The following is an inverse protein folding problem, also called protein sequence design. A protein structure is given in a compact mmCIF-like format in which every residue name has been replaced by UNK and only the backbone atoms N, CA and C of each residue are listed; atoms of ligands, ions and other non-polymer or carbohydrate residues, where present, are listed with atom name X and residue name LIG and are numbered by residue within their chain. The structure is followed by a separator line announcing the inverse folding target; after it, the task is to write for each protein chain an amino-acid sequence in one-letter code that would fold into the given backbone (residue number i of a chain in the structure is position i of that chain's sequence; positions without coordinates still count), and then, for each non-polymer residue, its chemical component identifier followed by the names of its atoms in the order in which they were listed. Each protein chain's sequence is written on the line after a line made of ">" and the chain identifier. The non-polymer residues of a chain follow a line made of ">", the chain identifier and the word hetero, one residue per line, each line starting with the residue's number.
data_IF_025252619682
#
_entry.id   IF_025252619682
#
_cell.length_a   1.000
_cell.length_b   1.000
_cell.length_c   1.000
_cell.angle_alpha   90.00
_cell.angle_beta   90.00
_cell.angle_gamma   90.00
#
_symmetry.space_group_name_H-M   'P 1'
#
loop_
_entity.id
_entity.type
_entity.pdbx_description
1 polymer ?
#
# COMPACT_ATOMS: atom_id res chain seq x y z
N UNK A 1 -6.95 26.69 -19.26
CA UNK A 1 -6.01 27.46 -19.50
C UNK A 1 -4.67 26.58 -18.52
N UNK A 2 -3.86 25.43 -19.30
CA UNK A 2 -3.39 24.87 -18.97
C UNK A 2 -2.02 25.39 -18.24
N UNK A 3 -1.69 25.71 -17.20
CA UNK A 3 -0.62 26.13 -17.00
C UNK A 3 0.74 25.18 -16.95
N UNK A 4 1.27 25.16 -17.75
CA UNK A 4 2.33 24.13 -17.87
C UNK A 4 3.90 24.62 -16.75
N UNK A 5 3.18 23.83 -15.43
CA UNK A 5 4.55 24.60 -14.81
C UNK A 5 5.57 23.86 -15.22
N UNK A 6 6.42 24.25 -15.99
CA UNK A 6 7.92 23.75 -16.16
C UNK A 6 8.55 23.79 -15.16
N UNK A 7 8.36 22.62 -14.26
CA UNK A 7 9.43 22.61 -13.10
C UNK A 7 10.75 22.85 -13.37
N UNK A 8 11.50 23.65 -13.29
CA UNK A 8 12.55 23.73 -13.86
C UNK A 8 13.76 22.54 -12.93
N UNK A 9 14.40 21.85 -13.58
CA UNK A 9 15.04 20.27 -12.94
C UNK A 9 15.83 21.00 -12.19
N UNK A 10 16.23 22.10 -12.62
CA UNK A 10 17.96 22.99 -12.01
C UNK A 10 17.58 22.93 -10.88
N UNK A 11 16.38 23.67 -10.33
CA UNK A 11 15.54 23.57 -9.09
C UNK A 11 15.56 22.48 -7.53
N UNK A 12 15.50 21.68 -8.68
CA UNK A 12 15.47 20.02 -7.64
C UNK A 12 16.91 20.23 -6.47
N UNK A 13 18.26 20.24 -7.31
CA UNK A 13 19.49 19.88 -6.37
C UNK A 13 19.95 18.38 -6.44
N UNK A 14 20.15 18.24 -5.45
CA UNK A 14 20.93 16.80 -5.36
C UNK A 14 20.16 15.83 -4.83
N UNK A 15 19.27 14.79 -5.78
CA UNK A 15 18.44 13.83 -5.00
C UNK A 15 18.96 12.70 -4.55
N UNK A 16 18.40 12.36 -3.81
CA UNK A 16 18.66 11.12 -3.54
C UNK A 16 17.30 10.26 -4.01
N UNK A 17 17.43 9.07 -4.20
CA UNK A 17 16.59 7.75 -4.49
C UNK A 17 16.55 6.69 -3.30
N UNK A 18 16.14 6.70 -1.88
CA UNK A 18 16.21 5.64 -0.91
C UNK A 18 15.55 4.37 -1.64
N UNK A 19 16.69 3.38 -1.57
CA UNK A 19 16.14 1.76 -2.21
C UNK A 19 17.28 1.28 -1.43
N UNK A 20 16.25 -0.15 -1.38
CA UNK A 20 16.67 -1.62 -0.87
C UNK A 20 16.57 -1.58 0.30
N UNK A 21 16.80 -0.58 1.74
CA UNK A 21 16.60 -0.94 3.14
C UNK A 21 16.75 -2.76 3.58
N UNK A 22 16.45 -2.58 5.04
CA UNK A 22 16.44 -3.95 5.35
C UNK A 22 15.05 -4.39 6.10
N UNK A 23 13.68 -4.12 5.04
CA UNK A 23 12.35 -4.90 4.93
C UNK A 23 12.67 -6.49 4.11
N UNK A 24 11.47 -7.07 4.33
CA UNK A 24 11.45 -8.31 3.77
C UNK A 24 11.00 -7.83 2.23
N UNK A 25 10.70 -6.66 1.63
CA UNK A 25 10.63 -6.19 0.42
C UNK A 25 11.79 -5.47 -0.46
N UNK A 26 12.82 -5.54 0.38
CA UNK A 26 14.10 -5.05 -0.15
C UNK A 26 14.35 -5.28 -1.39
N UNK A 27 14.21 -6.76 -2.00
CA UNK A 27 14.34 -7.08 -3.32
C UNK A 27 13.25 -5.91 -4.70
N UNK A 28 11.93 -6.06 -4.18
CA UNK A 28 11.15 -5.07 -5.12
C UNK A 28 12.04 -3.57 -4.85
N UNK A 29 11.97 -3.11 -3.52
CA UNK A 29 12.66 -1.63 -3.55
C UNK A 29 13.85 -1.04 -4.45
N UNK A 30 14.93 -2.45 -4.20
CA UNK A 30 15.76 -2.13 -5.34
C UNK A 30 15.12 -1.94 -7.00
N UNK A 31 14.38 -2.95 -7.38
CA UNK A 31 14.35 -2.98 -8.56
C UNK A 31 13.75 -1.14 -8.76
N UNK A 32 12.39 -1.31 -7.87
CA UNK A 32 12.05 0.06 -8.28
C UNK A 32 12.39 1.52 -8.20
N UNK A 33 13.44 1.24 -7.32
CA UNK A 33 14.31 2.82 -7.17
C UNK A 33 15.48 2.77 -8.15
N UNK A 34 15.93 1.35 -8.82
CA UNK A 34 16.73 1.48 -9.74
C UNK A 34 15.94 1.87 -11.27
N UNK A 35 14.75 1.76 -11.49
CA UNK A 35 13.90 1.96 -12.45
C UNK A 35 13.46 4.41 -12.12
N UNK A 36 13.30 4.69 -10.92
CA UNK A 36 13.17 6.18 -10.64
C UNK A 36 14.27 6.20 -11.16
N UNK A 37 15.57 5.72 -10.45
CA UNK A 37 17.17 6.37 -10.86
C UNK A 37 17.15 6.75 -12.19
N UNK A 38 16.95 5.68 -13.02
CA UNK A 38 17.36 5.50 -13.99
C UNK A 38 16.35 6.87 -15.12
N UNK A 39 15.09 7.03 -14.58
CA UNK A 39 13.83 7.73 -15.12
C UNK A 39 14.29 9.14 -14.43
N UNK A 40 15.00 9.26 -13.80
CA UNK A 40 15.54 10.98 -13.55
C UNK A 40 16.37 11.20 -13.98
N UNK A 41 17.36 10.42 -13.71
CA UNK A 41 18.59 10.77 -14.84
C UNK A 41 18.71 11.13 -16.43
N UNK A 42 17.42 10.25 -16.97
CA UNK A 42 17.20 10.50 -17.88
C UNK A 42 16.29 11.73 -18.47
N UNK A 43 15.65 12.26 -17.65
CA UNK A 43 14.90 13.82 -17.00
C UNK A 43 16.26 14.62 -17.24
N UNK A 44 17.21 14.18 -16.50
CA UNK A 44 18.16 15.12 -16.53
C UNK A 44 18.88 15.92 -15.16
N UNK A 45 18.12 15.30 -14.14
CA UNK A 45 18.35 15.19 -12.66
C UNK A 45 19.35 14.68 -11.67
N UNK A 46 20.01 15.40 -11.18
CA UNK A 46 21.27 15.03 -10.23
C UNK A 46 20.82 14.17 -9.39
N UNK A 47 20.21 12.52 -9.34
CA UNK A 47 19.90 11.76 -9.27
C UNK A 47 20.68 10.52 -8.54
N UNK A 48 20.68 10.41 -7.18
CA UNK A 48 21.75 9.44 -6.74
C UNK A 48 21.43 8.02 -6.08
N UNK A 49 21.61 7.12 -6.27
CA UNK A 49 20.84 5.77 -5.09
C UNK A 49 21.65 6.13 -3.66
N UNK A 50 20.46 5.80 -2.77
CA UNK A 50 20.95 6.05 -1.27
C UNK A 50 20.23 4.51 -1.22
N UNK A 51 20.98 3.60 -0.39
CA UNK A 51 20.79 2.71 0.92
C UNK A 51 20.58 2.78 1.61
N UNK A 52 19.31 3.08 2.81
CA UNK A 52 19.98 3.15 4.61
C UNK A 52 20.20 1.92 5.06
N UNK A 53 20.37 0.70 4.82
CA UNK A 53 20.53 -0.63 4.80
C UNK A 53 22.52 -0.96 5.24
N UNK A 54 22.98 -0.19 3.62
CA UNK A 54 24.05 0.56 3.97
C UNK A 54 25.08 1.30 4.46
N UNK A 55 23.91 2.81 4.61
CA UNK A 55 24.80 4.07 5.23
C UNK A 55 23.71 4.77 5.94
N UNK A 56 23.87 5.39 7.01
CA UNK A 56 23.08 6.17 7.63
C UNK A 56 22.39 6.73 7.06
N UNK A 57 20.87 7.28 7.20
CA UNK A 57 20.14 8.50 6.77
C UNK A 57 21.06 10.14 7.17
N UNK A 58 21.77 10.11 7.92
CA UNK A 58 22.73 11.21 8.85
C UNK A 58 23.34 11.79 7.85
N UNK A 59 23.47 10.88 6.66
CA UNK A 59 24.71 11.18 5.47
C UNK A 59 24.41 12.15 4.82
N UNK A 60 22.78 11.86 4.76
CA UNK A 60 22.01 13.01 3.19
C UNK A 60 22.24 14.27 3.52
N UNK A 61 22.31 14.94 4.54
CA UNK A 61 22.52 16.37 4.39
C UNK A 61 23.95 16.81 4.30
N UNK A 62 25.16 16.35 5.64
CA UNK A 62 26.53 16.47 5.03
C UNK A 62 26.69 16.06 3.53
N UNK A 63 26.70 15.58 2.44
CA UNK A 63 26.80 15.63 1.29
C UNK A 63 25.79 16.32 0.35
N UNK A 64 25.30 17.24 0.80
CA UNK A 64 24.31 18.26 0.29
C UNK A 64 23.03 17.47 -0.68
N UNK A 65 22.23 16.24 -0.07
CA UNK A 65 21.31 16.08 -0.46
C UNK A 65 20.07 16.89 -0.51
N UNK A 66 19.22 17.92 -1.35
CA UNK A 66 18.29 18.82 -1.15
C UNK A 66 17.03 17.91 -0.88
N UNK A 67 16.88 16.97 -2.04
CA UNK A 67 15.61 16.52 -2.00
C UNK A 67 15.50 14.52 -1.76
N UNK A 68 14.48 13.98 -1.54
CA UNK A 68 14.74 12.61 -1.47
C UNK A 68 13.25 11.70 -2.27
N UNK A 69 13.72 11.43 -2.98
CA UNK A 69 12.45 9.89 -3.67
C UNK A 69 12.74 8.73 -2.78
N UNK A 70 11.48 8.83 -2.13
CA UNK A 70 11.35 7.45 -1.45
C UNK A 70 10.85 6.36 -2.17
N UNK A 71 11.73 5.03 -2.27
CA UNK A 71 11.45 3.83 -2.99
C UNK A 71 11.58 2.53 -2.09
N UNK A 72 11.53 2.60 -0.86
CA UNK A 72 11.59 1.82 -0.06
C UNK A 72 9.82 1.33 0.09
N UNK A 73 10.33 0.09 0.12
CA UNK A 73 8.59 -1.03 0.38
C UNK A 73 9.04 -1.36 1.93
N UNK A 74 7.71 -1.42 2.32
CA UNK A 74 7.38 -2.31 4.03
C UNK A 74 8.11 -1.44 5.25
N UNK A 75 8.62 -2.19 6.10
CA UNK A 75 8.96 -1.72 7.24
C UNK A 75 10.20 -0.48 7.23
N UNK A 76 9.84 0.57 7.98
CA UNK A 76 10.92 2.03 7.53
C UNK A 76 10.63 2.18 6.37
N UNK A 77 9.85 2.12 5.41
CA UNK A 77 10.16 2.68 4.08
C UNK A 77 8.51 3.37 3.82
N UNK A 78 7.46 2.42 4.78
CA UNK A 78 6.10 3.08 4.24
C UNK A 78 5.23 3.37 5.53
N UNK A 79 5.91 3.02 6.42
CA UNK A 79 5.44 3.37 8.44
C UNK A 79 5.63 4.21 9.13
N UNK A 80 6.47 5.61 8.24
CA UNK A 80 6.44 6.97 8.69
C UNK A 80 7.95 6.81 9.81
N UNK A 81 8.49 5.95 9.60
CA UNK A 81 9.56 6.07 10.26
C UNK A 81 11.04 6.68 9.32
N UNK A 82 11.24 6.36 8.04
CA UNK A 82 11.97 6.96 7.11
C UNK A 82 11.30 9.03 7.03
N UNK A 83 10.24 8.88 7.22
CA UNK A 83 9.39 10.05 6.87
C UNK A 83 9.81 10.68 8.14
N UNK A 84 9.47 10.44 9.73
CA UNK A 84 10.08 10.85 10.67
C UNK A 84 11.53 11.38 10.35
N UNK A 85 12.26 10.90 10.12
CA UNK A 85 13.76 11.38 9.73
C UNK A 85 13.73 11.98 8.86
N UNK A 86 13.23 12.03 8.07
CA UNK A 86 13.95 13.32 6.96
C UNK A 86 13.01 14.47 7.03
N UNK A 87 12.03 14.40 8.36
CA UNK A 87 11.21 15.38 8.69
C UNK A 87 12.29 16.14 9.78
N UNK A 88 12.93 15.21 10.82
CA UNK A 88 13.99 16.36 11.37
C UNK A 88 15.19 16.34 10.75
N UNK A 89 15.46 15.83 9.38
CA UNK A 89 16.65 16.44 9.39
C UNK A 89 16.17 17.68 8.41
N UNK A 90 15.17 18.28 7.60
CA UNK A 90 15.01 19.25 7.05
C UNK A 90 15.01 18.87 5.53
N UNK A 91 14.98 17.58 5.29
CA UNK A 91 14.78 17.27 3.93
C UNK A 91 13.50 17.02 3.42
N UNK A 92 13.01 16.97 2.58
CA UNK A 92 12.06 17.31 1.57
C UNK A 92 11.82 16.06 0.98
N UNK A 93 10.92 15.04 0.50
CA UNK A 93 10.78 13.96 0.11
C UNK A 93 9.28 13.96 -0.43
N UNK A 94 9.11 12.56 -0.96
CA UNK A 94 8.15 12.53 -2.33
C UNK A 94 7.00 11.35 -1.46
N UNK A 95 6.02 11.49 -1.95
CA UNK A 95 4.50 10.69 -1.12
C UNK A 95 3.88 11.27 0.68
N UNK A 96 3.29 10.20 1.14
CA UNK A 96 2.96 10.83 2.57
C UNK A 96 3.86 10.96 3.20
N UNK A 97 2.95 12.12 4.40
CA UNK A 97 3.54 12.16 5.91
C UNK A 97 3.76 10.89 6.83
N UNK A 98 4.69 11.32 7.81
CA UNK A 98 5.10 10.16 9.03
C UNK A 98 3.44 9.43 9.56
N UNK A 99 1.66 10.25 9.48
CA UNK A 99 1.13 10.06 10.17
C UNK A 99 0.49 9.75 9.25
N UNK A 100 0.36 9.42 8.27
CA UNK A 100 -0.20 9.25 7.12
C UNK A 100 0.24 7.48 6.40
N UNK A 101 1.23 7.26 6.33
CA UNK A 101 1.91 6.47 6.22
C UNK A 101 1.79 5.44 7.14
N UNK A 102 2.02 5.40 9.05
CA UNK A 102 1.92 5.24 9.90
C UNK A 102 0.62 4.26 9.67
N UNK A 103 -0.57 5.24 9.34
CA UNK A 103 -2.01 5.01 9.63
C UNK A 103 -2.00 3.45 8.53
N UNK A 104 -1.84 4.12 7.06
CA UNK A 104 -1.81 3.51 6.11
C UNK A 104 -1.16 2.32 6.24
N UNK A 105 0.25 1.84 6.91
CA UNK A 105 0.74 0.60 7.15
C UNK A 105 -0.22 -0.34 8.06
N UNK A 106 -0.92 0.17 9.24
CA UNK A 106 -1.63 -0.76 9.82
C UNK A 106 -3.14 -0.97 9.52
N UNK A 107 -3.39 -1.96 9.15
CA UNK A 107 -4.81 -2.40 8.11
C UNK A 107 -6.25 -2.21 9.21
N UNK A 108 -5.72 -2.70 10.83
CA UNK A 108 -6.17 -2.09 11.73
C UNK A 108 -6.61 -1.16 11.92
N UNK A 109 -5.58 0.13 12.09
CA UNK A 109 -5.95 1.77 12.00
C UNK A 109 -6.56 2.10 10.61
N UNK A 110 -5.91 1.88 9.88
CA UNK A 110 -6.73 1.99 8.52
C UNK A 110 -8.21 2.13 8.31
N UNK A 111 -8.67 0.45 8.76
CA UNK A 111 -9.75 0.82 9.01
C UNK A 111 -10.78 1.22 9.95
N UNK A 112 -10.29 1.48 10.67
CA UNK A 112 -10.62 2.25 11.91
C UNK A 112 -10.99 3.72 11.08
N UNK A 113 -10.37 3.86 10.60
CA UNK A 113 -10.72 5.69 9.97
C UNK A 113 -11.63 5.58 9.08
N UNK A 114 -11.71 4.73 8.32
CA UNK A 114 -12.34 4.48 6.86
C UNK A 114 -13.78 3.88 7.63
N UNK A 115 -13.77 3.48 8.89
CA UNK A 115 -15.26 3.19 9.56
C UNK A 115 -15.53 4.73 9.90
N UNK A 116 -15.05 5.05 10.75
CA UNK A 116 -15.39 6.69 11.31
C UNK A 116 -15.56 7.73 10.39
N UNK A 117 -15.60 7.65 8.96
CA UNK A 117 -16.09 8.25 7.98
C UNK A 117 -16.54 7.95 7.14
N UNK A 118 -17.39 6.43 7.07
CA UNK A 118 -18.26 6.14 6.89
C UNK A 118 -18.19 4.93 5.23
N UNK A 119 -16.79 5.04 5.10
CA UNK A 119 -16.32 4.50 3.84
C UNK A 119 -16.46 2.68 4.25
N UNK A 120 -16.49 2.08 3.01
CA UNK A 120 -16.71 0.54 2.47
C UNK A 120 -15.13 -0.09 3.54
N UNK A 121 -15.55 -0.80 4.15
CA UNK A 121 -14.57 -2.08 4.52
C UNK A 121 -15.06 -3.35 4.48
N UNK A 122 -14.11 -4.35 3.95
CA UNK A 122 -14.75 -5.96 4.54
C UNK A 122 -15.04 -5.62 6.32
N UNK A 123 -16.13 -6.63 6.97
CA UNK A 123 -16.24 -6.72 7.83
C UNK A 123 -15.10 -7.44 8.81
N UNK A 124 -14.38 -6.98 9.66
CA UNK A 124 -13.22 -7.60 10.24
C UNK A 124 -13.37 -7.53 12.13
N UNK A 125 -12.57 -8.39 12.38
CA UNK A 125 -12.44 -8.49 13.73
C UNK A 125 -10.78 -8.61 13.95
N UNK A 126 -10.08 -7.80 15.20
CA UNK A 126 -8.85 -7.79 15.44
C UNK A 126 -8.86 -8.36 16.65
N UNK A 127 -7.63 -9.92 16.73
CA UNK A 127 -7.32 -10.18 17.90
C UNK A 127 -6.35 -9.75 18.17
N UNK A 128 -5.52 -8.68 19.32
CA UNK A 128 -5.02 -8.14 20.16
C UNK A 128 -4.08 -9.17 20.81
N UNK A 129 -2.64 -8.72 21.31
CA UNK A 129 -1.74 -9.60 21.35
C UNK A 129 -2.60 -10.18 23.21
N UNK A 130 -2.67 -11.61 23.63
CA UNK A 130 -3.27 -12.16 24.56
C UNK A 130 -4.59 -12.18 24.21
N UNK A 131 -5.29 -11.99 23.44
CA UNK A 131 -6.54 -12.36 22.67
C UNK A 131 -6.58 -12.80 21.74
N UNK A 132 -5.94 -14.22 21.39
CA UNK A 132 -5.92 -14.86 20.56
C UNK A 132 -5.72 -16.55 20.96
N UNK A 133 -6.58 -16.91 21.81
CA UNK A 133 -6.97 -17.53 22.39
C UNK A 133 -7.74 -18.70 22.16
N UNK A 134 -8.04 -20.03 22.10
CA UNK A 134 -9.02 -20.53 21.92
C UNK A 134 -10.51 -19.81 21.24
N UNK A 135 -11.03 -19.27 22.59
CA UNK A 135 -12.21 -18.89 22.77
C UNK A 135 -12.71 -17.84 21.80
N UNK A 136 -11.66 -16.53 21.61
CA UNK A 136 -11.57 -15.75 20.78
C UNK A 136 -11.00 -15.95 19.50
N UNK A 137 -10.70 -16.88 19.08
CA UNK A 137 -10.41 -17.39 17.52
C UNK A 137 -11.48 -17.93 17.21
N UNK A 138 -12.28 -18.80 18.21
CA UNK A 138 -13.44 -19.88 17.54
C UNK A 138 -14.51 -18.58 17.35
N UNK A 139 -14.95 -17.55 18.37
CA UNK A 139 -16.18 -16.50 17.56
C UNK A 139 -15.63 -15.97 16.45
N UNK A 140 -14.56 -15.80 15.98
CA UNK A 140 -14.69 -14.68 14.71
C UNK A 140 -14.96 -14.87 13.82
N UNK A 141 -15.62 -16.61 13.16
CA UNK A 141 -16.51 -16.86 12.57
C UNK A 141 -17.78 -16.60 12.94
N UNK A 142 -18.57 -16.63 13.80
CA UNK A 142 -19.78 -16.51 13.87
C UNK A 142 -19.94 -14.84 13.76
N UNK A 143 -19.02 -14.09 13.84
CA UNK A 143 -19.15 -12.35 14.05
C UNK A 143 -18.87 -11.91 12.45
N UNK A 144 -18.25 -12.34 12.11
CA UNK A 144 -18.33 -12.21 10.31
C UNK A 144 -18.25 -12.91 9.22
N UNK A 145 -18.68 -14.46 9.74
CA UNK A 145 -18.76 -15.37 8.86
C UNK A 145 -17.77 -15.71 8.10
N UNK A 146 -18.30 -16.79 7.20
CA UNK A 146 -17.42 -17.69 6.21
C UNK A 146 -17.66 -17.72 4.59
N UNK A 147 -16.58 -17.63 4.20
CA UNK A 147 -14.96 -18.13 4.43
C UNK A 147 -14.49 -16.25 4.80
N UNK A 148 -13.42 -16.21 5.19
CA UNK A 148 -12.52 -15.05 5.62
C UNK A 148 -10.93 -15.43 5.59
N UNK A 149 -10.29 -14.33 5.76
CA UNK A 149 -9.35 -13.68 5.91
C UNK A 149 -8.52 -13.42 6.77
N UNK A 150 -7.17 -14.49 7.02
CA UNK A 150 -6.67 -14.26 8.16
C UNK A 150 -5.00 -13.93 7.87
N UNK A 151 -4.63 -12.69 8.78
CA UNK A 151 -3.50 -12.23 7.97
C UNK A 151 -2.58 -11.10 9.33
N UNK A 152 -1.11 -10.77 9.00
CA UNK A 152 -1.13 -9.68 9.90
C UNK A 152 -1.02 -8.30 9.64
N UNK A 153 -1.67 -7.39 10.12
CA UNK A 153 -2.22 -6.22 9.55
C UNK A 153 -0.93 -5.29 9.35
N UNK A 154 0.41 -5.26 9.34
CA UNK A 154 1.44 -4.58 9.43
C UNK A 154 2.33 -4.94 8.31
N UNK A 155 1.89 -6.34 7.87
CA UNK A 155 2.72 -6.58 6.61
C UNK A 155 2.17 -6.48 5.65
N UNK A 156 3.31 -6.28 4.07
CA UNK A 156 2.64 -6.09 2.82
C UNK A 156 2.82 -7.36 1.98
N UNK A 157 2.80 -7.26 0.86
CA UNK A 157 2.58 -8.06 -0.14
C UNK A 157 2.14 -9.86 0.23
N UNK A 158 1.09 -9.92 0.60
CA UNK A 158 0.43 -11.43 1.00
C UNK A 158 1.38 -12.34 2.07
N UNK A 159 2.09 -11.69 2.85
CA UNK A 159 2.68 -12.27 3.73
C UNK A 159 1.84 -12.48 4.78
N UNK A 160 2.00 -14.48 5.59
CA UNK A 160 1.05 -14.71 5.88
C UNK A 160 -0.45 -14.49 6.14
N UNK A 161 -0.94 -13.98 4.91
CA UNK A 161 -2.34 -14.41 4.99
C UNK A 161 -3.00 -15.63 4.81
N UNK A 162 -3.52 -16.07 5.09
CA UNK A 162 -4.78 -17.57 5.09
C UNK A 162 -6.67 -17.09 4.78
N UNK A 163 -6.70 -17.74 3.55
CA UNK A 163 -7.87 -18.21 3.14
C UNK A 163 -8.46 -19.20 4.48
N UNK A 164 -9.66 -18.87 5.15
CA UNK A 164 -10.48 -20.09 5.92
C UNK A 164 -12.17 -20.02 5.56
N UNK A 165 -11.90 -21.13 5.21
CA UNK A 165 -13.15 -22.01 4.74
C UNK A 165 -14.06 -22.25 6.05
N UNK A 166 -13.43 -23.11 6.69
CA UNK A 166 -14.15 -23.68 7.98
C UNK A 166 -13.14 -23.14 9.34
N UNK A 167 -14.24 -23.68 10.55
CA UNK A 167 -13.46 -23.61 11.85
C UNK A 167 -12.29 -24.21 12.27
N UNK A 168 -12.10 -25.42 11.82
CA UNK A 168 -10.77 -26.51 11.87
C UNK A 168 -9.98 -25.72 11.49
N UNK A 169 -10.34 -24.42 10.30
CA UNK A 169 -9.19 -23.80 9.91
C UNK A 169 -7.91 -22.83 10.44
N UNK A 170 -8.88 -22.40 11.43
CA UNK A 170 -8.51 -20.92 11.85
C UNK A 170 -7.87 -20.98 13.35
N UNK A 171 -7.31 -22.07 13.80
CA UNK A 171 -5.68 -22.04 14.62
C UNK A 171 -4.67 -21.80 13.99
N UNK A 172 -4.61 -22.99 13.15
CA UNK A 172 -3.54 -22.59 12.33
C UNK A 172 -3.50 -21.21 11.57
N UNK A 173 -3.86 -20.66 10.89
CA UNK A 173 -4.19 -19.37 10.65
C UNK A 173 -3.58 -18.24 11.22
N UNK A 174 -4.59 -18.34 12.37
CA UNK A 174 -3.74 -17.28 13.53
C UNK A 174 -2.34 -17.41 13.58
N UNK A 175 -2.44 -18.14 14.31
CA UNK A 175 -0.76 -18.71 14.33
C UNK A 175 0.52 -18.60 13.45
N UNK A 176 -0.24 -18.80 12.15
CA UNK A 176 0.85 -18.10 11.11
C UNK A 176 1.01 -16.71 10.79
N UNK A 177 -0.39 -15.94 11.05
CA UNK A 177 -0.27 -14.33 11.04
C UNK A 177 0.38 -14.09 12.29
N UNK A 178 0.43 -14.95 13.06
CA UNK A 178 1.23 -14.28 14.67
C UNK A 178 2.48 -14.51 14.77
N UNK A 179 3.24 -15.35 13.53
CA UNK A 179 4.68 -15.59 13.22
C UNK A 179 5.24 -13.76 12.59
N UNK A 180 4.44 -13.23 12.34
CA UNK A 180 4.68 -11.99 11.39
C UNK A 180 4.07 -10.61 12.32
N UNK A 181 3.21 -10.75 12.91
CA UNK A 181 2.91 -9.43 13.41
C UNK A 181 1.95 -10.15 14.82
N UNK A 182 2.02 -9.49 15.80
CA UNK A 182 1.65 -9.92 17.55
C UNK A 182 0.55 -9.77 17.03
N UNK A 183 -0.35 -8.42 16.51
CA UNK A 183 -1.83 -8.53 16.47
C UNK A 183 -2.15 -9.30 14.92
N UNK A 184 -3.51 -9.77 15.05
CA UNK A 184 -4.05 -10.46 13.95
C UNK A 184 -5.40 -9.75 13.54
N UNK A 185 -5.20 -9.86 12.16
CA UNK A 185 -6.50 -9.30 11.33
C UNK A 185 -6.84 -10.41 10.56
N UNK A 186 -8.55 -10.60 11.41
CA UNK A 186 -9.86 -11.25 10.48
C UNK A 186 -10.61 -10.67 9.50
N UNK A 187 -10.65 -10.79 8.34
CA UNK A 187 -11.60 -10.24 7.43
C UNK A 187 -12.44 -10.73 6.82
N UNK A 188 -13.64 -10.33 6.70
CA UNK A 188 -14.78 -11.48 5.81
C UNK A 188 -14.48 -11.29 4.51
N UNK A 189 -14.31 -12.81 3.53
CA UNK A 189 -13.53 -12.58 1.90
C UNK A 189 -14.58 -12.04 1.26
N UNK A 190 -14.48 -11.13 0.53
CA UNK A 190 -15.00 -10.96 -0.11
C UNK A 190 -15.03 -11.53 -1.93
N UNK A 191 -15.90 -11.96 -2.57
CA UNK A 191 -15.68 -12.71 -3.98
C UNK A 191 -16.41 -11.77 -4.74
N UNK A 192 -15.22 -11.42 -5.95
CA UNK A 192 -15.30 -10.79 -6.87
C UNK A 192 -14.14 -10.32 -7.79
N UNK A 193 -14.27 -8.77 -7.99
CA UNK A 193 -12.90 -8.57 -8.71
C UNK A 193 -12.34 -7.97 -7.96
N UNK A 194 -11.24 -8.23 -8.11
CA UNK A 194 -9.75 -7.43 -7.71
C UNK A 194 -9.55 -6.16 -8.71
N UNK A 195 -8.94 -4.56 -7.80
CA UNK A 195 -9.60 -3.30 -8.86
C UNK A 195 -8.02 -2.69 -7.68
N UNK A 196 -7.43 -2.39 -8.07
CA UNK A 196 -6.41 -1.16 -7.67
C UNK A 196 -6.84 0.16 -8.28
N UNK A 197 -6.55 1.26 -7.80
CA UNK A 197 -6.96 2.77 -8.14
C UNK A 197 -5.84 3.43 -7.41
N UNK A 198 -5.16 4.24 -8.17
CA UNK A 198 -4.17 5.11 -8.10
C UNK A 198 -4.88 6.21 -7.87
N UNK A 199 -4.06 7.56 -7.23
CA UNK A 199 -3.92 8.86 -6.42
C UNK A 199 -3.12 9.72 -6.73
N UNK A 200 -2.96 10.55 -7.33
CA UNK A 200 -2.30 11.59 -7.33
C UNK A 200 -2.62 12.90 -6.82
N UNK A 201 -2.11 13.18 -6.16
CA UNK A 201 -2.25 14.88 -5.60
C UNK A 201 -2.25 14.66 -3.97
N UNK A 202 -2.61 16.00 -3.41
CA UNK A 202 -3.34 16.28 -2.19
C UNK A 202 -5.17 17.06 -1.94
N UNK A 203 -5.02 16.64 -0.31
CA UNK A 203 -6.45 17.24 0.02
C UNK A 203 -7.04 17.43 -1.46
N UNK A 204 -7.37 18.73 -1.80
CA UNK A 204 -8.80 18.95 -2.26
C UNK A 204 -8.28 18.91 -4.20
N UNK A 205 -6.70 18.61 -4.51
CA UNK A 205 -6.11 18.46 -5.83
C UNK A 205 -6.18 17.31 -5.86
N UNK A 206 -5.98 15.96 -4.73
CA UNK A 206 -6.05 14.72 -5.25
C UNK A 206 -7.36 13.96 -6.62
N UNK A 207 -6.40 13.31 -7.43
CA UNK A 207 -7.03 12.87 -8.12
C UNK A 207 -7.06 11.64 -8.55
N UNK A 208 -8.03 10.65 -8.48
CA UNK A 208 -7.80 9.29 -8.98
C UNK A 208 -7.27 8.97 -10.55
N UNK A 209 -6.43 8.65 -10.68
CA UNK A 209 -6.31 7.84 -12.24
C UNK A 209 -7.23 6.77 -12.43
N UNK A 210 -7.04 6.64 -14.42
CA UNK A 210 -7.93 5.15 -14.53
C UNK A 210 -7.89 3.98 -13.22
N UNK A 211 -9.17 3.26 -13.12
CA UNK A 211 -8.94 2.02 -12.52
C UNK A 211 -8.66 1.09 -13.05
N UNK A 212 -7.23 0.04 -12.58
CA UNK A 212 -7.05 -1.21 -12.69
C UNK A 212 -7.63 -2.33 -12.01
N UNK A 213 -8.34 -3.73 -13.26
CA UNK A 213 -8.64 -4.39 -12.63
C UNK A 213 -7.64 -5.79 -12.89
N UNK A 214 -6.98 -6.45 -11.75
CA UNK A 214 -6.41 -7.23 -11.53
C UNK A 214 -6.81 -8.76 -12.03
N UNK A 215 -6.68 -9.64 -12.97
CA UNK A 215 -6.89 -10.43 -12.90
C UNK A 215 -6.05 -11.95 -12.69
N UNK A 216 -6.09 -12.27 -11.54
CA UNK A 216 -5.10 -13.22 -11.00
C UNK A 216 -5.50 -14.43 -11.14
N UNK A 217 -4.44 -15.56 -11.34
CA UNK A 217 -4.72 -16.63 -11.74
C UNK A 217 -5.71 -17.64 -10.00
N UNK A 218 -6.36 -18.24 -10.73
CA UNK A 218 -7.02 -19.08 -9.73
C UNK A 218 -7.59 -17.83 -8.07
N UNK A 219 -7.60 -16.61 -8.81
CA UNK A 219 -8.33 -15.60 -7.64
C UNK A 219 -6.98 -15.33 -6.53
N UNK A 220 -5.86 -15.62 -6.50
CA UNK A 220 -4.83 -15.87 -6.11
C UNK A 220 -3.59 -14.44 -5.95
N UNK A 221 -3.83 -13.56 -5.93
CA UNK A 221 -2.68 -12.55 -6.08
C UNK A 221 -1.95 -12.64 -4.99
N UNK A 222 -0.65 -13.59 -4.23
CA UNK A 222 0.07 -13.70 -3.74
C UNK A 222 1.26 -12.80 -3.80
N UNK A 223 2.63 -12.84 -3.15
CA UNK A 223 3.85 -11.96 -3.72
C UNK A 223 4.34 -12.12 -4.86
N UNK A 224 4.26 -14.02 -5.31
CA UNK A 224 5.15 -14.22 -6.50
C UNK A 224 4.23 -13.50 -7.81
N UNK A 225 2.70 -13.66 -8.04
CA UNK A 225 2.12 -13.04 -9.25
C UNK A 225 2.16 -11.76 -8.85
N UNK A 226 2.27 -10.73 -7.76
CA UNK A 226 2.51 -9.47 -7.68
C UNK A 226 4.01 -8.79 -8.49
N UNK A 227 5.10 -9.80 -8.33
CA UNK A 227 6.22 -9.02 -8.69
C UNK A 227 6.93 -10.00 -9.61
N UNK A 228 6.52 -11.09 -9.85
CA UNK A 228 7.54 -12.09 -10.78
C UNK A 228 6.95 -13.17 -11.30
N UNK A 229 5.54 -13.05 -11.68
CA UNK A 229 4.82 -14.09 -12.89
C UNK A 229 4.43 -12.76 -13.35
N UNK A 230 4.73 -13.72 -15.07
CA UNK A 230 3.36 -13.01 -16.07
C UNK A 230 2.10 -13.52 -16.39
N UNK A 231 1.38 -14.19 -15.58
CA UNK A 231 0.81 -14.82 -15.65
C UNK A 231 -0.90 -14.68 -14.81
N UNK A 232 -0.27 -13.19 -14.08
CA UNK A 232 -1.69 -11.98 -13.44
C UNK A 232 -1.52 -10.97 -14.79
N UNK A 233 -2.80 -11.25 -15.18
CA UNK A 233 -3.79 -9.80 -15.95
C UNK A 233 -4.27 -8.43 -15.84
N UNK A 234 -3.44 -7.81 -16.25
CA UNK A 234 -4.28 -6.25 -15.93
C UNK A 234 -4.92 -5.60 -17.01
N UNK A 235 -5.97 -5.15 -16.69
CA UNK A 235 -6.37 -4.12 -17.82
C UNK A 235 -6.65 -2.85 -17.21
N UNK A 236 -6.22 -1.84 -17.94
CA UNK A 236 -6.58 -0.77 -17.87
C UNK A 236 -6.92 -0.04 -18.91
N UNK A 237 -7.61 0.47 -19.52
CA UNK A 237 -9.20 0.57 -18.64
C UNK A 237 -9.11 -0.45 -17.54
N UNK A 238 -10.18 -0.48 -16.82
CA UNK A 238 -10.97 -1.49 -15.97
C UNK A 238 -12.17 -2.91 -16.69
N UNK A 239 -12.40 -1.67 -17.72
CA UNK A 239 -13.56 -2.43 -17.89
C UNK A 239 -15.12 -2.56 -17.21
N UNK A 240 -15.36 -2.15 -16.20
CA UNK A 240 -15.87 -1.42 -15.24
C UNK A 240 -17.91 -0.94 -16.19
N UNK A 241 -18.44 -0.88 -15.75
CA UNK A 241 -19.20 0.35 -16.25
C UNK A 241 -18.79 1.62 -15.53
N UNK A 242 -19.12 2.81 -16.42
CA UNK A 242 -18.70 3.69 -16.09
C UNK A 242 -19.10 4.84 -14.78
N UNK A 243 -20.31 4.25 -14.39
CA UNK A 243 -21.12 4.43 -12.86
C UNK A 243 -20.21 3.94 -11.49
N UNK A 244 -19.56 2.45 -11.90
CA UNK A 244 -19.12 1.64 -11.41
C UNK A 244 -17.18 1.92 -10.85
N UNK A 245 -16.64 2.51 -11.93
CA UNK A 245 -15.40 2.94 -12.25
C UNK A 245 -15.45 4.55 -11.45
N UNK A 246 -16.33 5.25 -11.90
CA UNK A 246 -16.50 6.53 -11.05
C UNK A 246 -16.73 6.78 -9.60
N UNK A 247 -17.66 5.34 -8.99
CA UNK A 247 -17.61 4.70 -8.02
C UNK A 247 -16.59 4.61 -7.00
N UNK A 248 -15.82 3.50 -7.27
CA UNK A 248 -14.23 3.36 -7.57
C UNK A 248 -13.51 4.48 -7.39
N UNK A 249 -13.07 5.64 -8.23
CA UNK A 249 -12.53 6.57 -8.07
C UNK A 249 -13.21 7.39 -6.67
N UNK A 250 -13.89 7.93 -6.65
CA UNK A 250 -14.88 8.74 -5.38
C UNK A 250 -14.47 7.95 -4.20
N UNK A 251 -14.49 6.47 -3.62
CA UNK A 251 -14.10 6.16 -2.84
C UNK A 251 -12.44 6.15 -2.29
N UNK A 252 -11.82 6.11 -3.67
CA UNK A 252 -10.24 5.67 -3.51
C UNK A 252 -9.84 7.25 -2.84
N UNK A 253 -10.24 8.46 -3.84
CA UNK A 253 -10.16 9.44 -3.27
C UNK A 253 -10.31 10.32 -2.01
N UNK A 254 -11.53 9.70 -1.67
CA UNK A 254 -12.04 9.64 -0.36
C UNK A 254 -11.24 9.24 1.16
N UNK A 255 -10.88 7.58 0.78
CA UNK A 255 -10.01 6.95 1.59
C UNK A 255 -8.39 7.18 1.56
N UNK A 256 -8.22 8.32 0.65
CA UNK A 256 -7.15 8.55 0.52
C UNK A 256 -7.15 10.16 1.40
N UNK A 257 -7.79 10.61 1.04
CA UNK A 257 -8.09 12.14 2.43
C UNK A 257 -8.07 12.12 3.20
N UNK A 258 -8.79 11.06 3.92
CA UNK A 258 -9.50 9.68 5.30
C UNK A 258 -8.00 10.02 6.01
N UNK A 259 -7.30 9.40 5.82
CA UNK A 259 -5.70 8.87 5.62
C UNK A 259 -4.85 10.25 5.86
N UNK A 260 -5.15 11.20 5.31
CA UNK A 260 -4.32 12.34 5.02
C UNK A 260 -2.97 12.09 4.25
N UNK A 261 -3.05 11.43 2.89
CA UNK A 261 -2.33 11.01 2.60
C UNK A 261 -2.17 12.45 1.45
N UNK A 262 -0.68 12.12 0.92
CA UNK A 262 -0.02 13.24 -0.39
C UNK A 262 0.76 12.76 -1.35
N UNK A 263 0.76 13.29 -2.26
CA UNK A 263 1.69 13.35 -3.40
C UNK A 263 1.21 12.47 -4.41
N UNK A 264 1.46 10.93 -3.88
CA UNK A 264 0.71 10.09 -4.53
C UNK A 264 0.29 8.50 -3.74
N UNK A 265 -0.13 8.04 -4.31
CA UNK A 265 -0.76 6.49 -3.23
C UNK A 265 -1.72 6.03 -4.24
N UNK A 266 -2.10 4.44 -3.96
CA UNK A 266 -2.68 3.40 -4.36
C UNK A 266 -3.72 3.12 -3.12
N UNK A 267 -4.85 2.97 -3.91
CA UNK A 267 -6.08 2.03 -2.73
C UNK A 267 -6.31 0.50 -3.70
N UNK A 268 -6.01 -0.32 -2.92
CA UNK A 268 -6.78 -1.95 -3.08
C UNK A 268 -8.11 -2.05 -2.93
N UNK A 269 -8.85 -2.75 -3.77
CA UNK A 269 -10.37 -2.80 -3.89
C UNK A 269 -10.83 -4.18 -4.11
N UNK A 270 -12.26 -4.73 -3.59
CA UNK A 270 -12.71 -5.22 -4.05
C UNK A 270 -14.19 -4.72 -4.80
N UNK A 271 -14.53 -5.49 -5.60
CA UNK A 271 -15.90 -5.28 -6.06
C UNK A 271 -16.62 -6.59 -6.03
N UNK A 272 -17.35 -6.80 -5.18
CA UNK A 272 -18.11 -8.13 -4.86
C UNK A 272 -19.15 -8.43 -5.86
N UNK A 273 -19.36 -9.46 -6.69
CA UNK A 273 -20.06 -9.97 -7.51
C UNK A 273 -21.59 -10.29 -7.45
N UNK A 274 -22.01 -10.55 -6.48
CA UNK A 274 -23.25 -10.51 -6.01
C UNK A 274 -24.61 -9.65 -6.01
N UNK A 275 -23.75 -8.57 -5.53
CA UNK A 275 -24.52 -7.18 -5.82
C UNK A 275 -23.62 -5.94 -5.69
N UNK A 276 -22.33 -5.69 -6.14
CA UNK A 276 -21.80 -5.07 -7.18
C UNK A 276 -20.89 -3.82 -5.91
N UNK A 277 -21.25 -4.70 -4.50
CA UNK A 277 -20.57 -3.31 -3.47
C UNK A 277 -19.27 -3.25 -3.59
N UNK A 278 -19.04 -2.45 -3.32
CA UNK A 278 -17.46 -1.88 -3.17
C UNK A 278 -16.62 -2.06 -1.61
N UNK A 279 -15.71 -2.42 -1.76
CA UNK A 279 -15.03 -2.29 -0.51
C UNK A 279 -13.04 -2.15 -0.46
N UNK A 280 -12.96 -1.43 0.12
CA UNK A 280 -11.56 -1.06 0.27
C UNK A 280 -10.47 -2.21 1.46
N UNK A 281 -9.57 -2.14 0.36
CA UNK A 281 -9.21 -3.55 1.90
C UNK A 281 -7.66 -2.81 2.25
N UNK A 282 -7.05 -1.80 1.72
CA UNK A 282 -5.92 -1.30 1.94
C UNK A 282 -5.33 0.10 1.14
N UNK A 283 -4.12 0.98 1.68
CA UNK A 283 -3.70 1.81 1.02
C UNK A 283 -2.52 1.43 1.10
N UNK A 284 -1.83 1.67 -0.45
CA UNK A 284 -0.31 1.79 -0.42
C UNK A 284 0.10 3.36 -0.30
N UNK A 285 0.92 3.72 0.42
CA UNK A 285 1.57 5.05 0.43
C UNK A 285 2.77 5.56 -0.24
N UNK A 286 3.44 4.06 -0.36
CA UNK A 286 4.85 4.10 -1.80
C UNK A 286 4.29 2.85 -2.69
N UNK A 287 3.76 2.91 -3.37
CA UNK A 287 3.05 2.29 -4.26
C UNK A 287 4.65 1.87 -5.25
N UNK A 288 4.64 0.46 -5.67
CA UNK A 288 6.05 -0.02 -6.49
C UNK A 288 6.19 0.47 -7.60
N UNK A 289 7.45 0.54 -7.98
CA UNK A 289 7.70 1.18 -9.45
C UNK A 289 8.59 0.83 -10.28
N UNK A 290 7.75 -1.22 -10.09
CA UNK A 290 9.06 -1.83 -11.16
C UNK A 290 7.98 -2.16 -12.69
N UNK A 291 8.79 -3.11 -13.26
CA UNK A 291 8.26 -3.12 -14.57
C UNK A 291 6.30 -3.41 -15.01
N UNK A 292 6.56 -4.04 -13.46
CA UNK A 292 4.79 -4.66 -12.96
C UNK A 292 3.74 -3.20 -12.13
N UNK A 293 4.96 -2.12 -12.28
CA UNK A 293 3.46 -1.31 -11.59
C UNK A 293 2.59 -1.16 -12.34
N UNK A 294 1.72 -0.24 -11.60
CA UNK A 294 0.00 -0.47 -11.40
C UNK A 294 -0.18 1.54 -10.96
N UNK A 295 0.89 2.27 -11.02
CA UNK A 295 0.51 3.35 -11.22
C UNK A 295 1.17 4.27 -12.39
#
# INVERSE_FOLDING_TARGET
>A
MKDNVSTDITTLGKVAVLMGGDSAEREVSLMSGQGVLAALRSLGVDAHAFDPAQRPLADLKPEGFARVFIALHGRHGEDGTVQGALELLGIPYTGSGVMASAIAMDKVMTKRVWVAEGLPTPRWVWLAPGHQGREDVVAVPDRIGLPLIVKPPREGSSIGITKVAGYSQMDAAVKLAAQYDADVLCEEFIEGIELTCPVLGAGDAAQALPVVRIDAPEGNYDYEHKYFSDDTGYRCPSGLAPEEEAEVQRLTVAAYRALGCRGWGRADLMLRESDRAIFLLEMNTSPGMTGHSLV
#
